data_IF_438128812102
#
_entry.id   IF_438128812102
#
_cell.length_a   1.000
_cell.length_b   1.000
_cell.length_c   1.000
_cell.angle_alpha   90.00
_cell.angle_beta   90.00
_cell.angle_gamma   90.00
#
_symmetry.space_group_name_H-M   'P 1'
#
loop_
_entity.id
_entity.type
_entity.pdbx_description
1 polymer ?
#
# COMPACT_ATOMS: atom_id res chain seq x y z
N UNK A 1 6.05 -2.61 -5.14
CA UNK A 1 5.18 -4.20 -5.08
C UNK A 1 4.38 -3.65 -2.76
N UNK A 2 3.25 -4.24 -2.66
CA UNK A 2 2.55 -4.49 -1.42
C UNK A 2 1.94 -5.77 -1.24
N UNK A 3 1.75 -5.98 0.12
CA UNK A 3 0.77 -6.59 0.34
C UNK A 3 1.62 -7.97 1.23
N UNK A 4 0.99 -8.97 1.67
CA UNK A 4 1.89 -9.92 2.82
C UNK A 4 3.48 -10.68 1.65
N UNK A 5 2.35 -11.06 0.65
CA UNK A 5 3.24 -11.62 -0.24
C UNK A 5 4.67 -10.71 -0.81
N UNK A 6 4.53 -10.00 -0.50
CA UNK A 6 5.78 -8.83 -1.05
C UNK A 6 6.80 -8.99 -0.35
N UNK A 7 6.75 -9.35 1.03
CA UNK A 7 7.59 -9.77 1.99
C UNK A 7 8.60 -11.16 1.29
N UNK A 8 7.94 -11.94 0.03
CA UNK A 8 9.18 -13.19 -0.13
C UNK A 8 10.15 -12.54 -0.75
N UNK A 9 11.27 -13.80 -0.17
CA UNK A 9 12.93 -13.04 -1.21
C UNK A 9 13.04 -13.59 -2.46
N UNK A 10 12.45 -14.38 -2.70
CA UNK A 10 12.84 -14.76 -4.04
C UNK A 10 11.70 -14.03 -5.31
N UNK A 11 10.25 -13.53 -4.64
CA UNK A 11 9.99 -12.61 -5.28
C UNK A 11 10.93 -11.04 -5.71
N UNK A 12 10.97 -10.89 -4.64
CA UNK A 12 11.92 -9.39 -4.51
C UNK A 12 13.08 -9.52 -5.37
N UNK A 13 13.81 -10.59 -5.33
CA UNK A 13 15.10 -10.52 -5.64
C UNK A 13 14.81 -11.16 -7.49
N UNK A 14 13.41 -11.79 -8.03
CA UNK A 14 12.95 -11.60 -9.23
C UNK A 14 12.61 -10.33 -9.94
N UNK A 15 11.99 -9.70 -9.02
CA UNK A 15 11.38 -8.30 -9.74
C UNK A 15 12.61 -7.18 -9.80
N UNK A 16 13.40 -6.91 -8.72
CA UNK A 16 14.37 -6.49 -8.93
C UNK A 16 15.36 -6.94 -9.94
N UNK A 17 15.87 -7.87 -10.54
CA UNK A 17 16.48 -8.30 -11.89
C UNK A 17 15.82 -7.88 -12.87
N UNK A 18 14.12 -7.90 -13.24
CA UNK A 18 13.45 -7.36 -14.21
C UNK A 18 13.75 -5.93 -14.32
N UNK A 19 13.48 -4.96 -12.92
CA UNK A 19 13.59 -3.98 -13.41
C UNK A 19 15.06 -3.26 -13.54
N UNK A 20 16.33 -3.84 -13.38
CA UNK A 20 17.46 -3.62 -14.13
C UNK A 20 17.65 -3.70 -15.53
N UNK A 21 17.06 -4.97 -15.58
CA UNK A 21 16.58 -5.11 -17.41
C UNK A 21 15.97 -4.16 -18.15
N UNK A 22 14.87 -3.54 -17.33
CA UNK A 22 13.91 -2.93 -18.04
C UNK A 22 14.70 -1.11 -18.08
N UNK A 23 15.45 -1.02 -17.22
CA UNK A 23 16.18 0.30 -16.60
C UNK A 23 15.07 1.10 -15.59
N UNK A 24 14.56 0.92 -15.05
CA UNK A 24 13.65 0.97 -14.14
C UNK A 24 14.33 0.68 -12.61
N UNK A 25 12.87 0.93 -11.57
CA UNK A 25 13.29 0.89 -10.32
C UNK A 25 12.38 -0.13 -9.89
N UNK A 26 12.01 -0.25 -8.49
CA UNK A 26 11.63 -1.54 -7.74
C UNK A 26 11.47 -1.02 -6.25
N UNK A 27 10.13 -0.81 -5.89
CA UNK A 27 9.92 -0.54 -4.57
C UNK A 27 8.90 -1.47 -3.47
N UNK A 28 9.61 -1.43 -2.74
CA UNK A 28 8.75 -2.71 -1.09
C UNK A 28 8.86 -1.94 0.13
N UNK A 29 8.05 -2.22 0.92
CA UNK A 29 8.25 -1.82 2.38
C UNK A 29 9.01 -2.94 2.88
N UNK A 30 9.75 -2.37 4.29
CA UNK A 30 10.34 -3.07 5.25
C UNK A 30 9.44 -4.43 5.51
N UNK A 31 10.22 -5.48 5.39
CA UNK A 31 9.30 -7.21 5.93
C UNK A 31 8.11 -6.70 7.39
N UNK A 32 8.55 -6.16 8.01
CA UNK A 32 7.04 -6.03 9.21
C UNK A 32 6.01 -4.88 8.70
N UNK A 33 6.49 -4.16 7.41
CA UNK A 33 5.08 -3.41 6.90
C UNK A 33 4.81 -4.30 5.69
N UNK A 34 4.91 -5.37 5.51
CA UNK A 34 4.51 -5.87 4.00
C UNK A 34 3.21 -6.38 4.55
N UNK A 35 2.98 -6.97 5.40
CA UNK A 35 1.68 -7.73 6.19
C UNK A 35 0.69 -6.62 6.62
N UNK A 36 -0.29 -6.85 7.14
CA UNK A 36 -1.80 -5.90 7.22
C UNK A 36 -0.76 -5.73 8.69
N UNK A 37 -0.63 -4.18 9.15
CA UNK A 37 -0.66 -3.52 9.99
C UNK A 37 -1.26 -1.80 10.48
N UNK A 38 -0.97 -1.31 11.31
CA UNK A 38 -1.57 -0.47 12.02
C UNK A 38 -0.68 0.85 10.99
N UNK A 39 0.53 0.72 10.70
CA UNK A 39 1.43 1.81 10.70
C UNK A 39 1.06 2.02 8.81
N UNK A 40 0.85 1.01 8.09
CA UNK A 40 0.59 1.28 6.73
C UNK A 40 -1.27 2.45 7.23
N UNK A 41 -1.77 2.45 8.28
CA UNK A 41 -3.45 2.73 8.06
C UNK A 41 -3.12 3.94 8.56
N UNK A 42 -2.23 4.45 9.36
CA UNK A 42 -1.41 5.57 10.06
C UNK A 42 -1.27 6.63 8.98
N UNK A 43 -0.62 6.15 8.06
CA UNK A 43 0.32 6.75 6.93
C UNK A 43 -1.27 7.17 5.95
N UNK A 44 -1.49 6.16 5.76
CA UNK A 44 -2.78 6.38 4.50
C UNK A 44 -3.89 7.09 4.62
N UNK A 45 -4.24 7.36 6.14
CA UNK A 45 -4.64 8.25 7.22
C UNK A 45 -4.75 9.89 7.13
N UNK A 46 -3.38 9.49 7.73
CA UNK A 46 -2.33 11.06 7.57
C UNK A 46 -2.72 11.33 5.91
N UNK A 47 -2.51 10.84 5.07
CA UNK A 47 -2.12 11.40 3.73
C UNK A 47 -3.66 11.95 2.95
N UNK A 48 -4.95 11.11 3.48
CA UNK A 48 -5.94 11.34 2.81
C UNK A 48 -6.56 12.70 4.00
N UNK A 49 -6.12 12.62 5.01
CA UNK A 49 -6.48 14.02 6.01
C UNK A 49 -5.76 14.98 5.21
N UNK A 50 -4.74 15.33 5.07
CA UNK A 50 -3.94 16.42 4.26
C UNK A 50 -4.25 16.65 2.59
N UNK A 51 -5.21 15.71 2.27
CA UNK A 51 -5.80 16.10 0.79
C UNK A 51 -7.18 16.33 1.28
N UNK A 52 -7.76 16.60 2.08
CA UNK A 52 -9.23 17.05 2.80
C UNK A 52 -9.84 16.34 3.23
N UNK A 53 -9.49 14.70 2.88
CA UNK A 53 -11.08 14.16 3.46
C UNK A 53 -11.15 13.98 4.95
N UNK A 54 -12.77 13.98 5.37
CA UNK A 54 -13.13 14.18 6.23
C UNK A 54 -13.84 13.34 6.88
N UNK A 55 -13.97 12.56 8.01
CA UNK A 55 -15.31 11.81 8.12
C UNK A 55 -16.61 12.60 9.46
N UNK A 56 -17.49 12.25 9.20
CA UNK A 56 -18.78 12.42 10.12
C UNK A 56 -18.81 11.32 11.24
N UNK A 57 -19.02 11.53 12.90
CA UNK A 57 -19.09 11.18 13.62
C UNK A 57 -20.01 9.42 13.70
N UNK A 58 -20.64 9.39 12.22
CA UNK A 58 -21.52 8.18 11.99
C UNK A 58 -20.36 7.15 11.46
N UNK A 59 -20.25 5.54 12.16
CA UNK A 59 -19.44 5.25 11.40
C UNK A 59 -20.07 4.20 10.00
N UNK A 60 -19.57 4.31 9.47
CA UNK A 60 -19.59 3.15 7.86
C UNK A 60 -18.48 2.90 7.44
N UNK A 61 -18.85 0.99 7.19
CA UNK A 61 -17.97 0.23 6.82
C UNK A 61 -18.46 -0.07 5.20
N UNK A 62 -17.42 -0.40 4.55
CA UNK A 62 -17.26 -1.01 3.06
C UNK A 62 -16.55 -2.50 2.83
N UNK A 63 -17.33 -3.41 3.15
CA UNK A 63 -16.91 -4.96 3.25
C UNK A 63 -16.07 -5.16 2.24
N UNK A 64 -16.82 -4.77 0.81
CA UNK A 64 -16.58 -4.60 -0.74
C UNK A 64 -16.12 -3.29 -1.19
N UNK A 65 -14.83 -3.35 -1.01
CA UNK A 65 -14.84 -1.71 -1.54
C UNK A 65 -13.64 -1.30 -2.43
N UNK A 66 -13.86 -1.43 -3.74
CA UNK A 66 -12.61 -1.46 -5.06
C UNK A 66 -11.62 -0.61 -4.69
N UNK A 67 -10.74 -0.48 -4.94
CA UNK A 67 -9.65 0.59 -4.80
C UNK A 67 -9.89 1.86 -6.05
N UNK A 68 -10.66 1.66 -7.42
CA UNK A 68 -10.74 2.28 -8.05
C UNK A 68 -11.61 3.69 -8.10
N UNK A 69 -12.59 3.04 -7.04
CA UNK A 69 -13.70 3.83 -6.71
C UNK A 69 -13.12 5.17 -5.85
N UNK A 70 -11.69 5.34 -5.49
CA UNK A 70 -11.06 6.18 -4.61
C UNK A 70 -11.27 7.69 -5.28
N UNK A 71 -11.30 8.60 -4.82
CA UNK A 71 -11.23 10.19 -5.61
C UNK A 71 -9.75 10.27 -5.95
N UNK A 72 -9.38 10.72 -6.36
CA UNK A 72 -8.06 11.05 -7.23
C UNK A 72 -7.87 12.50 -6.20
#
# INVERSE_FOLDING_TARGET
>A
MAGGVSANRTLRAKLAEMMQKRGGEVFYARPEFCTDNGAMIAYAGMVRLQTGAKAELGVTVRPRWPLAELPS
#
